data_IF_255504325988
#
_entry.id   IF_255504325988
#
_cell.length_a   1.000
_cell.length_b   1.000
_cell.length_c   1.000
_cell.angle_alpha   90.00
_cell.angle_beta   90.00
_cell.angle_gamma   90.00
#
_symmetry.space_group_name_H-M   'P 1'
#
loop_
_entity.id
_entity.type
_entity.pdbx_description
1 polymer ?
#
# COMPACT_ATOMS: atom_id res chain seq x y z
N UNK A 1 11.19 12.37 14.86
CA UNK A 1 10.70 12.10 13.58
C UNK A 1 10.25 10.85 13.83
N UNK A 2 9.13 10.10 13.46
CA UNK A 2 8.20 8.92 14.04
C UNK A 2 8.97 7.66 13.30
N UNK A 3 9.16 6.73 13.98
CA UNK A 3 9.90 5.38 13.65
C UNK A 3 8.82 5.07 12.18
N UNK A 4 9.41 4.50 11.04
CA UNK A 4 9.02 3.99 9.72
C UNK A 4 9.77 2.81 9.93
N UNK A 5 8.70 1.75 9.38
CA UNK A 5 8.92 0.61 8.70
C UNK A 5 8.54 0.36 7.68
N UNK A 6 9.40 -0.80 6.94
CA UNK A 6 9.17 -1.22 5.35
C UNK A 6 8.48 -2.10 5.27
N UNK A 7 7.41 -2.80 4.67
CA UNK A 7 6.86 -4.06 4.16
C UNK A 7 6.86 -3.91 2.54
N UNK A 8 7.27 -5.15 1.99
CA UNK A 8 7.61 -5.06 1.21
C UNK A 8 6.62 -6.28 0.44
N UNK A 9 6.05 -5.86 -0.40
CA UNK A 9 4.31 -5.89 -0.88
C UNK A 9 5.19 -6.94 -2.08
N UNK A 10 4.35 -8.29 -2.26
CA UNK A 10 3.91 -9.53 -2.95
C UNK A 10 2.80 -9.45 -3.71
N UNK A 11 3.43 -9.75 -5.18
CA UNK A 11 1.59 -10.68 -6.13
C UNK A 11 1.21 -12.10 -5.67
N UNK A 12 2.25 -12.63 -4.99
CA UNK A 12 1.98 -14.27 -4.62
C UNK A 12 1.55 -14.84 -3.55
N UNK A 13 2.17 -13.78 -2.83
CA UNK A 13 1.78 -13.69 -0.89
C UNK A 13 1.35 -12.62 -0.42
N UNK A 14 1.01 -12.54 0.64
CA UNK A 14 -0.16 -11.35 1.86
C UNK A 14 1.59 -11.00 2.17
N UNK A 15 1.99 -9.93 2.07
CA UNK A 15 3.07 -9.56 3.01
C UNK A 15 2.74 -9.74 4.76
N UNK A 16 3.13 -10.09 5.49
CA UNK A 16 2.73 -10.07 6.60
C UNK A 16 3.55 -8.99 7.66
N UNK A 17 3.65 -8.35 8.21
CA UNK A 17 4.24 -7.50 9.26
C UNK A 17 3.45 -7.39 10.78
N UNK A 18 4.45 -7.19 11.80
CA UNK A 18 4.13 -6.35 13.02
C UNK A 18 4.29 -5.32 13.13
N UNK A 19 3.28 -4.23 13.47
CA UNK A 19 4.15 -2.80 13.63
C UNK A 19 3.60 -2.30 14.75
N UNK A 20 4.19 -1.12 16.08
CA UNK A 20 3.77 -0.63 16.82
C UNK A 20 2.74 0.65 16.46
N UNK A 21 2.16 0.72 17.19
CA UNK A 21 0.98 1.58 17.49
C UNK A 21 1.49 3.44 17.07
N UNK A 22 1.35 4.26 16.10
CA UNK A 22 2.01 5.68 16.00
C UNK A 22 3.54 5.36 15.29
N UNK A 23 3.80 3.65 14.61
CA UNK A 23 4.56 3.76 13.53
C UNK A 23 3.98 4.02 12.09
N UNK A 24 5.22 4.48 11.21
CA UNK A 24 4.42 4.91 9.89
C UNK A 24 5.18 3.48 8.65
N UNK A 25 4.12 2.95 8.17
CA UNK A 25 4.16 1.75 7.32
C UNK A 25 4.44 2.05 6.41
N UNK A 26 6.13 1.55 5.58
CA UNK A 26 5.63 2.40 3.63
C UNK A 26 6.20 1.18 3.52
N UNK A 27 5.10 1.16 2.44
CA UNK A 27 4.72 -0.13 1.44
C UNK A 27 5.26 -0.29 -0.24
N UNK A 28 6.43 -0.76 0.51
CA UNK A 28 7.38 -0.92 -0.99
C UNK A 28 6.53 -2.21 -2.06
N UNK A 29 6.81 -1.53 -3.10
CA UNK A 29 6.04 -2.40 -4.56
C UNK A 29 7.11 -2.35 -5.43
N UNK A 30 7.78 -1.86 -5.70
CA UNK A 30 8.79 -1.61 -6.26
C UNK A 30 9.49 -2.56 -7.25
N UNK A 31 9.49 -3.54 -6.73
CA UNK A 31 9.76 -5.08 -6.75
C UNK A 31 8.99 -5.92 -7.62
N UNK A 32 7.70 -5.98 -6.94
CA UNK A 32 6.67 -6.43 -6.91
C UNK A 32 5.61 -5.88 -8.56
N UNK A 33 5.78 -4.80 -9.02
CA UNK A 33 4.92 -4.39 -9.66
C UNK A 33 5.10 -4.43 -10.88
N UNK A 34 4.21 -5.23 -12.03
CA UNK A 34 4.57 -5.65 -13.31
C UNK A 34 5.16 -4.51 -14.40
N UNK A 35 5.90 -4.71 -15.04
CA UNK A 35 6.24 -3.87 -16.45
C UNK A 35 5.18 -3.90 -17.15
N UNK A 36 4.96 -2.47 -17.13
CA UNK A 36 4.03 -2.39 -18.24
C UNK A 36 2.70 -1.79 -17.17
N UNK A 37 2.53 -2.21 -16.04
CA UNK A 37 1.78 -1.31 -15.19
C UNK A 37 1.72 0.09 -15.34
N UNK A 38 0.68 0.84 -15.77
CA UNK A 38 0.46 2.47 -15.79
C UNK A 38 0.12 2.91 -14.48
N UNK A 39 -0.70 2.25 -13.76
CA UNK A 39 -1.41 2.98 -12.48
C UNK A 39 -1.85 1.93 -11.36
N UNK A 40 -2.21 2.46 -10.17
CA UNK A 40 -2.24 1.47 -9.08
C UNK A 40 -3.54 1.89 -8.19
N UNK A 41 -4.14 1.51 -8.00
CA UNK A 41 -5.18 1.55 -6.74
C UNK A 41 -4.92 0.90 -5.33
N UNK A 42 -4.99 1.95 -4.26
CA UNK A 42 -5.05 1.40 -3.02
C UNK A 42 -6.34 1.32 -2.10
N UNK A 43 -6.58 -0.06 -1.59
CA UNK A 43 -7.90 -0.36 -0.43
C UNK A 43 -7.45 -0.31 0.66
N UNK A 44 -7.47 -0.18 1.75
CA UNK A 44 -7.55 -0.35 2.84
C UNK A 44 -8.75 -0.48 3.91
N UNK A 45 -8.47 -1.46 4.66
CA UNK A 45 -9.62 -1.46 6.12
C UNK A 45 -9.84 -0.16 6.62
N UNK A 46 -11.00 -0.40 7.36
CA UNK A 46 -11.34 1.59 7.80
C UNK A 46 -10.36 2.10 9.37
N UNK A 47 -9.66 0.80 9.98
CA UNK A 47 -8.71 0.88 11.06
C UNK A 47 -7.51 1.84 9.90
N UNK A 48 -7.30 1.46 8.70
CA UNK A 48 -5.90 2.00 8.18
C UNK A 48 -6.08 3.03 7.35
N UNK A 49 -5.05 4.35 7.45
CA UNK A 49 -5.38 5.11 7.05
C UNK A 49 -4.19 5.38 5.87
N UNK A 50 -4.47 5.18 4.75
CA UNK A 50 -3.43 5.39 3.59
C UNK A 50 -3.44 7.02 3.28
N UNK A 51 -1.45 6.91 3.18
CA UNK A 51 -1.35 8.36 2.88
C UNK A 51 -0.56 7.98 1.34
N UNK A 52 -0.61 8.62 0.68
CA UNK A 52 0.13 8.44 -0.77
C UNK A 52 1.01 9.68 -0.79
N UNK A 53 1.98 9.58 -0.51
CA UNK A 53 3.28 10.92 -0.62
C UNK A 53 3.64 10.76 -2.08
N UNK A 54 3.27 11.91 -3.13
CA UNK A 54 3.76 11.86 -4.46
C UNK A 54 4.10 13.16 -4.64
N UNK A 55 5.27 13.32 -5.58
CA UNK A 55 5.87 14.34 -6.04
C UNK A 55 4.27 15.60 -6.38
N UNK A 56 4.54 17.01 -6.41
CA UNK A 56 3.27 18.31 -6.54
C UNK A 56 2.77 18.15 -8.01
N UNK A 57 3.49 17.46 -9.04
CA UNK A 57 3.09 17.38 -10.40
C UNK A 57 2.42 16.22 -10.59
N UNK A 58 2.58 14.96 -10.02
CA UNK A 58 1.82 14.06 -9.98
C UNK A 58 -0.01 13.87 -9.14
N UNK A 59 -0.69 13.61 -10.01
CA UNK A 59 -2.38 13.73 -10.09
C UNK A 59 -2.95 12.64 -10.14
N UNK A 60 -3.82 12.44 -9.08
CA UNK A 60 -4.34 11.34 -9.23
C UNK A 60 -5.36 11.05 -11.23
N UNK A 61 -5.56 10.10 -11.47
CA UNK A 61 -5.87 10.03 -12.73
C UNK A 61 -7.84 9.82 -12.52
N UNK A 62 -8.40 9.48 -11.16
CA UNK A 62 -9.26 9.18 -11.04
C UNK A 62 -9.70 8.85 -9.20
N UNK A 63 -11.10 9.38 -8.80
CA UNK A 63 -11.10 9.52 -7.24
C UNK A 63 -10.33 8.47 -6.56
N UNK A 64 -9.27 7.44 -6.24
CA UNK A 64 -8.69 6.51 -5.96
C UNK A 64 -7.73 5.91 -6.88
N UNK A 65 -7.29 6.70 -8.23
CA UNK A 65 -6.42 5.40 -9.73
C UNK A 65 -4.71 6.52 -9.16
N UNK A 66 -4.23 6.53 -8.72
CA UNK A 66 -2.75 6.80 -8.96
C UNK A 66 -1.77 6.34 -10.29
N UNK A 67 -1.64 7.26 -10.47
CA UNK A 67 -0.21 6.86 -11.85
C UNK A 67 0.59 6.50 -11.27
N UNK A 68 1.96 5.63 -11.33
CA UNK A 68 3.14 4.75 -10.95
C UNK A 68 4.40 5.58 -11.56
N UNK A 69 4.87 6.27 -10.81
CA UNK A 69 5.32 7.51 -10.42
C UNK A 69 6.55 6.16 -9.99
N UNK A 70 8.09 6.74 -9.88
CA UNK A 70 8.86 6.31 -9.28
C UNK A 70 9.21 7.46 -7.85
N UNK A 71 8.36 8.46 -7.73
CA UNK A 71 8.36 9.48 -6.66
C UNK A 71 7.40 9.55 -5.84
N UNK A 72 6.54 8.14 -5.99
CA UNK A 72 5.31 7.99 -4.78
C UNK A 72 5.86 7.16 -3.87
N UNK A 73 5.61 7.28 -3.07
CA UNK A 73 5.48 6.47 -1.40
C UNK A 73 3.96 6.09 -1.40
N UNK A 74 4.00 5.00 -0.98
CA UNK A 74 2.51 4.70 -0.19
C UNK A 74 3.02 4.26 0.94
N UNK A 75 2.04 5.25 2.15
CA UNK A 75 2.72 5.13 3.42
C UNK A 75 1.42 4.66 3.99
N UNK A 76 1.37 3.86 4.92
CA UNK A 76 0.00 3.73 5.90
C UNK A 76 0.03 3.74 7.45
N UNK A 77 -0.90 4.39 8.09
CA UNK A 77 -0.92 4.64 9.64
C UNK A 77 -1.81 4.12 10.21
N UNK A 78 -1.33 3.34 11.73
CA UNK A 78 -2.70 2.60 11.98
C UNK A 78 -2.62 3.37 13.08
N UNK A 79 -3.99 4.00 14.18
CA UNK A 79 -3.91 4.44 15.07
C UNK A 79 -4.85 3.68 15.99
N UNK A 80 -5.49 2.60 15.73
CA UNK A 80 -6.12 1.31 16.62
C UNK A 80 -4.89 -0.09 16.38
N UNK A 81 -5.22 -0.65 17.59
CA UNK A 81 -4.78 -2.12 17.86
C UNK A 81 -5.28 -2.76 16.95
N UNK A 82 -4.83 -4.19 16.96
CA UNK A 82 -5.72 -5.51 16.32
C UNK A 82 -6.15 -5.96 16.79
N UNK A 83 -7.58 -6.06 16.54
CA UNK A 83 -8.02 -6.84 17.63
C UNK A 83 -8.36 -8.41 17.59
N UNK A 84 -8.18 -8.51 16.09
CA UNK A 84 -7.77 -10.08 15.74
C UNK A 84 -6.66 -10.15 14.43
N UNK A 85 -6.19 -11.09 14.13
CA UNK A 85 -4.86 -11.85 12.99
C UNK A 85 -6.07 -11.45 12.06
N UNK A 86 -5.49 -10.45 10.81
CA UNK A 86 -5.51 -10.06 9.44
C UNK A 86 -7.07 -9.00 9.87
N UNK A 87 -6.86 -8.53 11.06
CA UNK A 87 -7.80 -7.62 10.80
C UNK A 87 -7.74 -6.12 10.28
N UNK A 88 -6.28 -5.86 9.85
CA UNK A 88 -5.78 -4.87 9.51
C UNK A 88 -5.29 -4.82 8.09
N UNK A 89 -6.17 -4.59 7.14
CA UNK A 89 -5.59 -5.53 5.85
C UNK A 89 -5.64 -3.78 4.81
N UNK A 90 -3.95 -3.99 3.91
CA UNK A 90 -4.12 -2.81 2.90
C UNK A 90 -3.84 -3.92 1.47
N UNK A 91 -4.66 -3.78 0.24
CA UNK A 91 -4.06 -4.23 -0.87
C UNK A 91 -4.29 -3.08 -1.48
N UNK A 92 -3.01 -3.38 -2.49
CA UNK A 92 -3.08 -2.24 -3.84
C UNK A 92 -3.21 -3.08 -4.95
N UNK A 93 -3.99 -2.85 -5.65
CA UNK A 93 -4.37 -3.06 -7.38
C UNK A 93 -3.49 -2.24 -8.13
N UNK A 94 -2.64 -2.88 -9.27
CA UNK A 94 -1.76 -2.25 -10.46
C UNK A 94 -2.67 -2.40 -11.70
N UNK A 95 -3.32 -1.58 -12.41
CA UNK A 95 -3.83 -1.92 -13.67
C UNK A 95 -2.59 -1.27 -14.69
N UNK A 96 -2.46 -2.12 -15.79
CA UNK A 96 -2.19 -2.04 -17.33
C UNK A 96 -2.65 -0.87 -17.86
N UNK A 97 -2.26 -0.34 -19.21
CA UNK A 97 -3.04 0.90 -19.83
C UNK A 97 -3.59 -0.13 -20.97
N UNK A 98 -2.77 -1.61 -21.28
CA UNK A 98 -3.69 -2.36 -22.45
C UNK A 98 -4.68 -3.73 -21.58
N UNK A 99 -5.90 -3.33 -21.54
CA UNK A 99 -7.26 -4.11 -21.46
C UNK A 99 -6.73 -4.92 -20.52
N UNK A 100 -5.86 -5.96 -19.83
CA UNK A 100 -5.97 -7.74 -19.76
C UNK A 100 -5.39 -7.99 -18.55
N UNK A 101 -4.63 -7.23 -17.76
CA UNK A 101 -3.91 -7.74 -16.55
C UNK A 101 -3.84 -6.81 -15.36
N UNK A 102 -4.78 -6.91 -14.64
CA UNK A 102 -5.28 -6.12 -13.33
C UNK A 102 -4.17 -7.55 -12.36
N UNK A 103 -3.28 -7.06 -11.83
CA UNK A 103 -2.39 -7.82 -10.45
C UNK A 103 -2.63 -7.15 -8.72
N UNK A 104 -3.25 -7.94 -8.79
CA UNK A 104 -3.60 -7.57 -6.84
C UNK A 104 -1.98 -7.89 -6.14
N UNK A 105 -2.29 -7.12 -4.90
CA UNK A 105 -0.97 -6.91 -4.23
C UNK A 105 -1.70 -7.40 -2.99
N UNK A 106 -0.95 -8.08 -1.90
CA UNK A 106 -1.59 -8.15 -0.38
C UNK A 106 -0.96 -8.03 0.48
N UNK A 107 -1.47 -7.21 1.52
CA UNK A 107 -0.29 -6.54 2.59
C UNK A 107 -1.11 -7.00 3.48
N UNK A 108 -1.03 -7.57 5.19
CA UNK A 108 -1.36 -7.71 5.78
C UNK A 108 -0.51 -7.61 7.18
N UNK A 109 -0.96 -6.62 7.88
CA UNK A 109 -0.43 -5.57 9.05
C UNK A 109 -1.04 -5.99 10.24
N UNK A 110 -0.47 -6.57 11.09
CA UNK A 110 -0.68 -6.85 12.62
C UNK A 110 -0.27 -5.73 13.22
N UNK A 111 -1.06 -5.19 13.83
CA UNK A 111 -0.73 -4.09 15.01
C UNK A 111 -0.31 -4.79 16.45
N UNK A 112 0.64 -4.29 17.34
CA UNK A 112 0.66 -5.04 18.52
C UNK A 112 0.93 -3.44 19.63
N UNK A 113 0.65 -3.38 20.62
CA UNK A 113 0.59 -2.28 21.52
C UNK A 113 2.21 -2.45 22.14
#
# INVERSE_FOLDING_TARGET
MAPRHVVTMSTSQAARGVCVLGTEVVLDTRRSTPRGAASFDVHATPAVTVHVIHSPTTKPTTDSRWPLDPDMEVVVTIDVTSRTVDDNQVRRCSCAQTGENKRNFLGNLRISE
#
